data_IF_889421018998
#
_entry.id   IF_889421018998
#
_cell.length_a   1.000
_cell.length_b   1.000
_cell.length_c   1.000
_cell.angle_alpha   90.00
_cell.angle_beta   90.00
_cell.angle_gamma   90.00
#
_symmetry.space_group_name_H-M   'P 1'
#
loop_
_entity.id
_entity.type
_entity.pdbx_description
1 polymer ?
#
# COMPACT_ATOMS: atom_id res chain seq x y z
N UNK A 1 16.28 -7.45 -17.38
CA UNK A 1 14.59 -7.61 -17.81
C UNK A 1 13.79 -7.19 -16.25
N UNK A 2 14.65 -7.69 -15.34
CA UNK A 2 13.83 -7.81 -13.68
C UNK A 2 13.77 -6.33 -13.76
N UNK A 3 14.48 -4.97 -13.82
CA UNK A 3 14.08 -3.79 -13.35
C UNK A 3 12.88 -3.00 -14.15
N UNK A 4 12.71 -3.74 -15.84
CA UNK A 4 11.79 -3.37 -16.53
C UNK A 4 10.45 -3.72 -15.72
N UNK A 5 10.67 -5.21 -15.56
CA UNK A 5 9.39 -6.00 -15.12
C UNK A 5 8.52 -5.09 -13.93
N UNK A 6 9.64 -4.72 -12.77
CA UNK A 6 9.19 -4.04 -11.53
C UNK A 6 8.58 -2.62 -11.97
N UNK A 7 9.00 -1.69 -13.07
CA UNK A 7 8.72 -1.03 -12.95
C UNK A 7 7.67 -0.69 -13.47
N UNK A 8 7.51 -1.15 -14.96
CA UNK A 8 5.70 -1.87 -15.48
C UNK A 8 4.66 -1.90 -14.21
N UNK A 9 5.24 -2.97 -13.16
CA UNK A 9 4.29 -3.64 -12.21
C UNK A 9 3.78 -1.95 -11.58
N UNK A 10 4.81 -1.37 -10.71
CA UNK A 10 4.55 -0.74 -9.95
C UNK A 10 3.98 0.38 -11.10
N UNK A 11 4.17 0.92 -11.71
CA UNK A 11 3.22 1.92 -12.86
C UNK A 11 1.65 1.62 -12.86
N UNK A 12 1.71 0.63 -13.33
CA UNK A 12 0.74 -0.28 -13.26
C UNK A 12 -0.28 -0.15 -11.89
N UNK A 13 0.02 -0.09 -10.61
CA UNK A 13 -0.33 -0.43 -9.26
C UNK A 13 -0.96 0.87 -9.10
N UNK A 14 0.41 2.06 -9.35
CA UNK A 14 0.04 3.58 -9.06
C UNK A 14 -0.99 3.85 -10.04
N UNK A 15 -1.75 3.30 -10.94
CA UNK A 15 -2.65 3.45 -11.93
C UNK A 15 -4.26 2.66 -11.90
N UNK A 16 -3.44 1.94 -10.42
CA UNK A 16 -4.97 0.76 -9.96
C UNK A 16 -5.85 2.15 -9.63
N UNK A 17 -7.46 2.44 -9.87
CA UNK A 17 -7.85 2.75 -8.83
C UNK A 17 -8.13 2.72 -7.51
N UNK A 18 -8.16 1.15 -7.61
CA UNK A 18 -8.06 0.71 -5.79
C UNK A 18 -6.80 1.37 -5.00
N UNK A 19 -5.51 1.74 -5.70
CA UNK A 19 -4.79 2.66 -5.09
C UNK A 19 -5.05 3.90 -4.31
N UNK A 20 -5.73 4.77 -5.24
CA UNK A 20 -6.28 5.96 -5.19
C UNK A 20 -7.25 6.12 -3.87
N UNK A 21 -8.29 5.26 -3.95
CA UNK A 21 -9.13 5.06 -3.19
C UNK A 21 -8.68 4.68 -1.35
N UNK A 22 -7.68 3.72 -1.75
CA UNK A 22 -7.50 3.57 -0.13
C UNK A 22 -6.26 4.29 -0.11
N UNK A 23 -5.43 5.35 -0.63
CA UNK A 23 -4.24 6.33 -0.34
C UNK A 23 -5.43 7.39 0.17
N UNK A 24 -6.25 7.88 -0.17
CA UNK A 24 -7.40 9.41 -0.35
C UNK A 24 -7.75 8.74 1.45
N UNK A 25 -8.59 7.20 1.22
CA UNK A 25 -9.34 6.81 2.78
C UNK A 25 -8.54 6.87 3.93
N UNK A 26 -7.13 5.89 3.79
CA UNK A 26 -6.21 6.31 4.60
C UNK A 26 -5.52 7.65 5.36
N UNK A 27 -5.12 8.50 4.23
CA UNK A 27 -5.22 9.80 4.18
C UNK A 27 -6.11 10.54 5.32
N UNK A 28 -7.71 10.52 4.90
CA UNK A 28 -8.45 11.32 5.08
C UNK A 28 -8.74 10.77 7.05
N UNK A 29 -8.99 9.16 7.17
CA UNK A 29 -8.98 9.03 8.32
C UNK A 29 -7.74 9.72 9.59
N UNK A 30 -6.27 9.32 9.12
CA UNK A 30 -5.42 9.84 9.54
C UNK A 30 -5.57 11.36 10.07
N UNK A 31 -5.80 11.90 9.02
CA UNK A 31 -5.78 13.87 9.12
C UNK A 31 -7.45 14.48 9.85
N UNK A 32 -7.76 13.05 9.73
CA UNK A 32 -9.43 13.83 10.56
C UNK A 32 -9.48 13.25 11.55
N UNK A 33 -7.96 12.39 12.44
CA UNK A 33 -8.09 11.86 13.86
C UNK A 33 -7.21 13.10 14.36
N UNK A 34 -6.85 13.86 13.52
CA UNK A 34 -5.44 15.15 14.12
C UNK A 34 -6.72 16.36 14.44
N UNK A 35 -7.59 16.39 12.88
CA UNK A 35 -8.40 17.70 13.03
C UNK A 35 -9.18 18.09 13.73
N UNK A 36 -9.91 16.95 13.63
CA UNK A 36 -11.45 16.44 14.64
C UNK A 36 -11.34 16.26 15.96
N UNK A 37 -11.22 16.89 17.07
CA UNK A 37 -11.96 16.58 18.19
C UNK A 37 -12.09 15.26 18.62
N UNK A 38 -13.56 15.16 18.00
CA UNK A 38 -14.48 14.13 18.08
C UNK A 38 -14.50 12.32 17.44
N UNK A 39 -12.96 12.98 16.72
CA UNK A 39 -12.23 11.75 15.95
C UNK A 39 -11.26 11.32 17.10
N UNK A 40 -11.32 10.42 17.94
CA UNK A 40 -9.76 9.67 18.88
C UNK A 40 -9.51 8.40 18.11
N UNK A 41 -8.19 8.33 17.25
CA UNK A 41 -8.01 7.24 17.01
C UNK A 41 -6.94 7.54 18.02
N UNK A 42 -6.52 6.11 19.27
CA UNK A 42 -5.32 5.82 20.00
C UNK A 42 -4.98 7.56 20.78
N UNK A 43 -5.20 8.23 21.22
CA UNK A 43 -5.09 9.11 21.51
C UNK A 43 -6.12 9.48 22.99
N UNK A 44 -6.13 9.72 24.10
CA UNK A 44 -6.55 9.59 25.76
C UNK A 44 -6.47 11.36 25.75
N UNK A 45 -7.92 11.81 26.58
CA UNK A 45 -8.44 13.04 26.18
C UNK A 45 -6.74 14.57 27.24
N UNK A 46 -6.31 13.44 27.54
CA UNK A 46 -5.28 14.36 28.37
C UNK A 46 -3.46 14.53 27.50
N UNK A 47 -3.66 13.76 26.16
CA UNK A 47 -2.17 14.00 25.55
C UNK A 47 -2.59 15.05 24.39
N UNK A 48 -1.60 15.18 24.32
CA UNK A 48 -0.91 16.50 23.50
C UNK A 48 -1.46 15.62 21.88
N UNK A 49 -2.35 16.27 21.02
CA UNK A 49 -1.91 14.98 20.00
C UNK A 49 -0.65 15.13 18.96
N UNK A 50 0.33 16.06 19.31
CA UNK A 50 1.37 15.68 18.47
C UNK A 50 2.76 15.21 19.56
N UNK A 51 1.90 14.43 20.79
CA UNK A 51 2.84 13.90 21.39
C UNK A 51 3.21 12.54 20.56
N UNK A 52 4.91 12.45 20.91
CA UNK A 52 5.45 10.82 20.57
C UNK A 52 4.11 9.41 20.52
N UNK A 53 3.79 9.54 21.78
CA UNK A 53 3.11 7.97 22.08
C UNK A 53 1.32 8.01 20.89
N UNK A 54 0.91 9.29 20.82
CA UNK A 54 -0.11 9.70 20.08
C UNK A 54 -0.24 9.28 18.47
N UNK A 55 1.53 9.54 18.11
CA UNK A 55 1.39 9.36 16.59
C UNK A 55 1.92 7.59 16.42
N UNK A 56 2.57 7.31 17.17
CA UNK A 56 3.22 5.70 17.69
C UNK A 56 1.33 4.86 17.37
N UNK A 57 0.59 5.54 18.29
CA UNK A 57 -0.27 4.56 18.40
C UNK A 57 -1.55 5.21 17.28
N UNK A 58 -1.75 5.73 16.96
CA UNK A 58 -2.11 5.92 15.33
C UNK A 58 -2.07 5.08 14.17
N UNK A 59 -0.41 5.04 14.22
CA UNK A 59 0.15 4.49 13.17
C UNK A 59 0.54 2.75 13.44
N UNK A 60 0.05 2.61 14.74
CA UNK A 60 -0.52 0.75 15.02
C UNK A 60 -1.53 0.51 14.75
N UNK A 61 -2.34 1.32 14.78
CA UNK A 61 -3.81 0.93 14.33
C UNK A 61 -4.21 1.06 13.20
N UNK A 62 -3.50 2.22 12.41
CA UNK A 62 -3.30 2.21 10.40
C UNK A 62 -2.58 1.11 10.37
N UNK A 63 -1.29 0.58 10.76
CA UNK A 63 -0.87 -0.70 10.73
C UNK A 63 -1.95 -2.00 10.25
N UNK A 64 -2.49 -2.01 11.61
CA UNK A 64 -3.57 -3.11 11.77
C UNK A 64 -4.11 -3.04 10.43
N UNK A 65 -4.94 -2.18 9.99
CA UNK A 65 -6.11 -2.12 9.07
C UNK A 65 -5.21 -1.98 7.75
N UNK A 66 -4.23 -1.48 7.77
CA UNK A 66 -2.82 -1.52 6.58
C UNK A 66 -2.95 -2.77 6.05
N UNK A 67 -2.83 -3.88 6.81
CA UNK A 67 -2.51 -5.22 6.69
C UNK A 67 -3.71 -5.96 5.48
N UNK A 68 -4.66 -5.36 5.48
CA UNK A 68 -6.35 -5.86 4.94
C UNK A 68 -5.76 -5.46 2.96
N UNK A 69 -5.45 -4.15 3.39
CA UNK A 69 -5.04 -3.51 1.98
C UNK A 69 -3.76 -4.50 1.41
N UNK A 70 -2.69 -4.51 2.06
CA UNK A 70 -1.42 -5.01 1.34
C UNK A 70 -1.81 -6.69 0.72
N UNK A 71 -3.23 -7.41 1.68
CA UNK A 71 -3.22 -8.37 0.81
C UNK A 71 -4.37 -8.44 -0.78
N UNK A 72 -4.82 -7.03 -0.75
CA UNK A 72 -5.38 -6.95 -1.81
C UNK A 72 -4.78 -6.48 -2.73
N UNK A 73 -3.58 -5.77 -2.58
CA UNK A 73 -2.58 -5.68 -3.76
C UNK A 73 -2.03 -6.74 -4.21
N UNK A 74 -1.47 -7.67 -2.79
CA UNK A 74 -0.54 -8.59 -3.68
C UNK A 74 -1.66 -9.67 -4.90
N UNK A 75 -2.89 -9.78 -4.09
CA UNK A 75 -3.65 -10.52 -4.73
C UNK A 75 -4.21 -10.34 -5.96
N UNK A 76 -4.24 -8.84 -6.14
CA UNK A 76 -4.44 -8.53 -7.81
C UNK A 76 -3.38 -9.01 -8.38
N UNK A 77 -1.85 -9.01 -8.12
CA UNK A 77 -1.03 -8.57 -8.79
C UNK A 77 -0.60 -10.44 -9.30
N UNK A 78 -1.20 -11.17 -8.43
CA UNK A 78 -1.01 -12.50 -8.99
C UNK A 78 -1.96 -13.00 -9.97
N UNK A 79 -3.53 -12.88 -9.55
CA UNK A 79 -4.68 -13.35 -10.46
C UNK A 79 -4.57 -12.92 -11.58
N UNK A 80 -4.11 -11.18 -11.97
CA UNK A 80 -4.70 -10.82 -13.30
C UNK A 80 -3.59 -11.59 -14.13
N UNK A 81 -2.63 -12.36 -14.11
CA UNK A 81 -1.87 -13.05 -15.12
C UNK A 81 -2.60 -14.23 -16.06
N UNK A 82 -3.25 -14.43 -14.65
CA UNK A 82 -3.85 -16.09 -15.06
C UNK A 82 -5.35 -15.54 -15.93
N UNK A 83 -6.06 -14.31 -15.37
CA UNK A 83 -7.27 -14.06 -15.78
C UNK A 83 -6.95 -13.11 -17.31
N UNK A 84 -5.82 -12.86 -17.48
CA UNK A 84 -5.66 -12.38 -19.23
C UNK A 84 -4.68 -12.96 -20.06
N UNK A 85 -4.70 -14.17 -19.27
CA UNK A 85 -3.69 -15.07 -20.38
C UNK A 85 -3.13 -14.68 -20.90
N UNK A 86 -2.21 -13.94 -20.19
CA UNK A 86 -0.51 -13.75 -20.41
C UNK A 86 0.41 -14.59 -20.04
N UNK A 87 0.14 -15.17 -18.69
CA UNK A 87 0.92 -16.61 -18.30
C UNK A 87 1.92 -17.47 -19.11
N UNK A 88 1.35 -18.02 -19.99
CA UNK A 88 1.67 -18.90 -21.10
C UNK A 88 2.91 -18.22 -21.87
N UNK A 89 2.73 -16.34 -22.25
CA UNK A 89 3.48 -15.95 -22.82
C UNK A 89 4.94 -15.38 -22.34
N UNK A 90 4.55 -15.28 -21.07
CA UNK A 90 5.84 -14.72 -20.43
C UNK A 90 6.65 -16.11 -20.13
N UNK A 91 5.87 -16.80 -19.97
CA UNK A 91 6.94 -18.40 -20.08
C UNK A 91 7.24 -19.09 -21.34
N UNK A 92 6.86 -18.28 -22.43
CA UNK A 92 7.77 -18.73 -23.92
C UNK A 92 9.16 -18.03 -24.14
N UNK A 93 8.86 -16.61 -22.72
CA UNK A 93 10.13 -16.05 -22.49
C UNK A 93 11.29 -16.49 -21.76
N UNK A 94 12.79 -15.38 -22.95
CA UNK A 94 13.99 -15.95 -21.82
C UNK A 94 13.91 -15.39 -20.36
N UNK A 95 12.61 -15.18 -19.75
CA UNK A 95 13.02 -14.53 -18.30
C UNK A 95 13.13 -15.69 -17.54
N UNK A 96 13.99 -15.63 -16.47
CA UNK A 96 13.96 -16.61 -15.45
C UNK A 96 13.01 -16.30 -14.29
N UNK A 97 12.60 -17.41 -13.86
CA UNK A 97 11.40 -17.50 -12.75
C UNK A 97 11.69 -16.50 -11.69
N UNK A 98 12.57 -16.91 -11.03
CA UNK A 98 13.24 -15.48 -10.19
C UNK A 98 13.12 -14.03 -10.43
N UNK A 99 13.50 -14.07 -11.79
CA UNK A 99 13.23 -12.11 -11.96
C UNK A 99 11.70 -11.85 -12.07
N UNK A 100 11.11 -13.03 -12.69
CA UNK A 100 9.43 -12.81 -12.82
C UNK A 100 8.98 -12.71 -11.22
N UNK A 101 9.22 -13.60 -10.14
CA UNK A 101 8.58 -13.39 -8.88
C UNK A 101 8.72 -12.30 -8.39
N UNK A 102 10.03 -11.95 -8.12
CA UNK A 102 10.87 -11.00 -7.11
C UNK A 102 10.74 -9.66 -7.73
N UNK A 103 10.34 -9.12 -9.34
CA UNK A 103 10.28 -8.30 -9.93
C UNK A 103 8.15 -7.87 -9.58
N UNK A 104 7.59 -8.84 -9.60
CA UNK A 104 6.44 -8.61 -9.41
C UNK A 104 5.89 -8.20 -7.94
N UNK A 105 6.95 -8.85 -7.03
CA UNK A 105 6.84 -8.64 -5.18
C UNK A 105 7.07 -7.58 -5.02
N UNK A 106 8.59 -6.79 -5.58
CA UNK A 106 8.71 -5.29 -5.76
C UNK A 106 8.13 -4.35 -5.94
N UNK A 107 7.33 -4.71 -7.34
CA UNK A 107 6.43 -3.47 -7.53
C UNK A 107 5.40 -3.63 -6.88
N UNK A 108 4.60 -5.00 -6.60
CA UNK A 108 3.73 -4.44 -5.22
C UNK A 108 3.99 -4.03 -3.96
N UNK A 109 5.20 -4.48 -3.19
CA UNK A 109 5.99 -4.01 -2.58
C UNK A 109 5.88 -2.52 -2.21
N UNK A 110 6.73 -2.29 -3.13
CA UNK A 110 6.81 -0.70 -3.07
C UNK A 110 5.55 0.12 -3.36
N UNK A 111 4.74 -0.24 -4.52
CA UNK A 111 3.60 0.40 -4.51
C UNK A 111 2.33 0.39 -2.67
N UNK A 112 2.95 -0.93 -2.19
CA UNK A 112 2.11 -0.59 -1.17
C UNK A 112 2.95 0.11 0.36
N UNK A 113 4.10 0.48 0.29
CA UNK A 113 4.97 1.30 0.87
C UNK A 113 4.51 2.69 0.58
N UNK A 114 4.39 2.55 -0.69
CA UNK A 114 4.07 4.17 -1.02
C UNK A 114 2.86 4.58 -0.65
N UNK A 115 1.64 3.79 -0.74
CA UNK A 115 0.27 4.56 -0.34
C UNK A 115 0.69 3.92 0.97
N UNK A 116 1.41 3.47 2.43
CA UNK A 116 1.38 3.28 3.61
C UNK A 116 2.41 4.65 3.59
N UNK A 117 3.11 5.81 3.01
CA UNK A 117 3.76 6.45 3.50
C UNK A 117 2.71 7.44 3.52
N UNK A 118 1.60 7.72 2.69
CA UNK A 118 0.62 8.51 3.25
C UNK A 118 -0.05 8.90 4.78
N UNK A 119 0.10 8.04 5.60
CA UNK A 119 -0.45 8.08 7.46
C UNK A 119 0.50 8.93 7.29
N UNK A 120 2.08 8.56 7.38
CA UNK A 120 2.37 9.85 8.07
C UNK A 120 2.45 11.07 7.41
N UNK A 121 2.31 11.40 6.22
CA UNK A 121 2.68 12.20 5.79
C UNK A 121 1.03 13.14 5.85
N UNK A 122 -0.01 12.68 6.61
CA UNK A 122 -1.34 13.18 6.96
C UNK A 122 -1.19 13.35 8.62
N UNK A 123 -0.47 12.95 9.34
CA UNK A 123 -0.24 13.04 10.94
C UNK A 123 0.79 14.21 11.01
N UNK A 124 2.05 14.67 9.80
CA UNK A 124 2.54 15.84 10.24
C UNK A 124 2.33 16.88 9.43
#
# INVERSE_FOLDING_TARGET
>A
MFGQIARFELRYQLRNPVFWTVAILFFLLSFGSMTIEQIQIGSGANIHKNAPVAIAQIHQIMSLFFMFVTTAFVANVIVRDDESGFGPMVRSTRVSKFDYLLARFLGAFVAAAITFLVVPLAIW
#
